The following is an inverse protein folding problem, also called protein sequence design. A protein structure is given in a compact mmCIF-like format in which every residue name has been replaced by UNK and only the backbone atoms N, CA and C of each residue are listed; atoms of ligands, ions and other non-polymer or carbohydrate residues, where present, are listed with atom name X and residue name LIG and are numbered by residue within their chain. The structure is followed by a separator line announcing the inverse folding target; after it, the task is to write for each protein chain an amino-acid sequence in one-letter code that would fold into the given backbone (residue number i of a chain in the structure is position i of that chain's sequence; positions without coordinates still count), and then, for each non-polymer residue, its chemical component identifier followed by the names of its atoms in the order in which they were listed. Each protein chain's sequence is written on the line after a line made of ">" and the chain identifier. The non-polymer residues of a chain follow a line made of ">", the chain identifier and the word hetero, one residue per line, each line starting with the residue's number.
data_IF_041503053684
#
_entry.id   IF_041503053684
#
_cell.length_a   1.000
_cell.length_b   1.000
_cell.length_c   1.000
_cell.angle_alpha   90.00
_cell.angle_beta   90.00
_cell.angle_gamma   90.00
#
_symmetry.space_group_name_H-M   'P 1'
#
loop_
_entity.id
_entity.type
_entity.pdbx_description
1 polymer ?
#
# COMPACT_ATOMS: atom_id res chain seq x y z
N UNK A 1 20.91 -55.68 57.66
CA UNK A 1 21.55 -54.23 57.20
C UNK A 1 21.22 -53.65 55.75
N UNK A 2 20.57 -53.44 55.78
CA UNK A 2 20.08 -52.59 54.65
C UNK A 2 18.77 -51.55 54.07
N UNK A 3 18.59 -50.54 55.30
CA UNK A 3 17.63 -49.78 55.09
C UNK A 3 17.75 -48.36 55.43
N UNK A 4 19.12 -48.00 55.31
CA UNK A 4 19.88 -46.26 55.80
C UNK A 4 20.23 -45.60 54.28
N UNK A 5 20.34 -46.54 53.09
CA UNK A 5 20.09 -45.52 51.94
C UNK A 5 19.33 -44.85 51.14
N UNK A 6 18.11 -45.47 51.31
CA UNK A 6 17.29 -44.51 50.73
C UNK A 6 16.45 -43.68 51.06
N UNK A 7 16.60 -42.69 51.97
CA UNK A 7 16.33 -41.41 52.75
C UNK A 7 16.76 -40.33 52.63
N UNK A 8 18.16 -40.81 51.99
CA UNK A 8 19.13 -39.78 51.72
C UNK A 8 18.99 -39.22 50.22
N UNK A 9 18.53 -40.07 49.19
CA UNK A 9 18.24 -39.80 47.90
C UNK A 9 17.03 -38.72 47.52
N UNK A 10 16.01 -38.82 48.55
CA UNK A 10 14.76 -38.24 48.46
C UNK A 10 14.53 -36.77 48.42
N UNK A 11 15.67 -35.92 49.58
CA UNK A 11 15.78 -35.07 50.18
C UNK A 11 16.21 -34.34 49.01
N UNK A 12 17.18 -34.53 48.14
CA UNK A 12 18.26 -33.96 46.97
C UNK A 12 17.44 -33.50 45.85
N UNK A 13 16.32 -34.46 45.67
CA UNK A 13 15.14 -34.23 44.23
C UNK A 13 14.01 -33.06 44.62
N UNK A 14 14.10 -33.06 45.90
CA UNK A 14 13.39 -31.39 46.27
C UNK A 14 13.86 -30.31 46.18
N UNK A 15 15.21 -29.98 46.04
CA UNK A 15 15.86 -28.78 46.21
C UNK A 15 16.06 -28.37 45.30
N UNK A 16 15.80 -29.10 43.75
CA UNK A 16 16.43 -28.70 42.60
C UNK A 16 15.40 -27.96 41.97
N UNK A 17 13.96 -27.88 42.57
CA UNK A 17 12.98 -27.18 41.86
C UNK A 17 12.40 -25.98 41.97
N UNK A 18 13.21 -25.70 42.70
CA UNK A 18 12.26 -24.45 43.21
C UNK A 18 13.74 -23.27 42.91
N UNK A 19 14.67 -23.46 41.52
CA UNK A 19 15.48 -22.60 41.58
C UNK A 19 15.53 -22.18 39.88
N UNK A 20 14.25 -23.51 39.30
CA UNK A 20 14.33 -23.06 37.98
C UNK A 20 12.75 -22.12 37.45
N UNK A 21 12.43 -21.32 38.57
CA UNK A 21 11.03 -20.32 38.03
C UNK A 21 10.98 -18.99 38.29
N UNK A 22 12.44 -18.26 37.83
CA UNK A 22 12.18 -17.19 38.04
C UNK A 22 13.96 -16.66 36.76
N UNK A 23 13.89 -17.52 35.53
CA UNK A 23 14.07 -16.67 34.48
C UNK A 23 13.36 -16.72 33.19
N UNK A 24 12.27 -16.64 33.10
CA UNK A 24 11.43 -16.24 32.09
C UNK A 24 10.72 -14.62 32.26
N UNK A 25 11.09 -13.87 31.99
CA UNK A 25 11.02 -12.13 31.75
C UNK A 25 12.36 -11.47 30.89
N UNK A 26 12.43 -12.26 29.79
CA UNK A 26 13.25 -11.16 28.59
C UNK A 26 11.96 -10.96 27.40
N UNK A 27 11.17 -10.20 27.45
CA UNK A 27 10.59 -10.04 26.57
C UNK A 27 11.43 -9.52 25.49
N UNK A 28 11.78 -9.93 24.30
CA UNK A 28 12.70 -9.88 23.01
C UNK A 28 11.58 -9.34 22.51
N UNK A 29 11.47 -7.95 22.79
CA UNK A 29 11.22 -6.83 21.74
C UNK A 29 11.72 -6.83 20.33
N UNK A 30 11.46 -7.85 19.85
CA UNK A 30 11.52 -7.70 18.66
C UNK A 30 11.03 -6.50 17.23
N UNK A 31 11.35 -6.49 16.57
CA UNK A 31 10.82 -4.99 15.34
C UNK A 31 9.39 -5.62 15.45
N UNK A 32 8.57 -4.42 16.23
CA UNK A 32 7.40 -4.31 15.62
C UNK A 32 7.51 -4.56 14.43
N UNK A 33 6.70 -5.00 13.88
CA UNK A 33 6.39 -4.61 12.07
C UNK A 33 5.04 -5.01 12.40
N UNK A 34 4.90 -3.48 12.68
CA UNK A 34 3.53 -3.39 12.65
C UNK A 34 2.51 -3.35 11.55
N UNK A 35 1.99 -4.49 11.43
CA UNK A 35 1.48 -4.48 9.91
C UNK A 35 0.65 -3.72 9.18
N UNK A 36 1.10 -3.30 8.28
CA UNK A 36 0.52 -2.10 7.24
C UNK A 36 -0.87 -1.99 7.74
N UNK A 37 -1.00 -0.85 8.00
CA UNK A 37 -2.60 -0.76 8.57
C UNK A 37 -3.21 -0.89 7.50
N UNK A 38 -4.51 -1.72 7.24
CA UNK A 38 -5.45 -1.85 6.08
C UNK A 38 -5.90 -0.61 5.91
N UNK A 39 -6.33 0.37 5.03
CA UNK A 39 -7.15 1.86 5.10
C UNK A 39 -8.57 0.95 4.98
N UNK A 40 -9.52 0.50 5.30
CA UNK A 40 -10.45 -0.04 5.46
C UNK A 40 -11.57 1.57 5.04
N UNK A 41 -11.23 2.37 4.41
CA UNK A 41 -12.36 3.34 4.27
C UNK A 41 -11.77 3.71 2.59
N UNK A 42 -12.93 5.10 2.49
CA UNK A 42 -12.76 5.85 0.90
C UNK A 42 -11.26 5.94 1.05
N UNK A 43 -10.98 5.91 -0.62
CA UNK A 43 -9.08 6.05 -1.13
C UNK A 43 -9.48 8.10 -0.54
N UNK A 44 -8.58 8.65 -0.27
CA UNK A 44 -8.23 9.95 -0.03
C UNK A 44 -6.74 10.25 -0.36
N UNK A 45 -5.96 8.96 -0.28
CA UNK A 45 -4.70 9.13 -0.50
C UNK A 45 -3.70 7.56 -1.25
N UNK A 46 -2.63 7.50 -1.43
CA UNK A 46 -2.04 6.31 -2.14
C UNK A 46 -2.14 4.99 -1.13
N UNK A 47 -1.64 5.04 0.05
CA UNK A 47 -1.50 4.27 0.68
C UNK A 47 -3.16 3.69 0.97
N UNK A 48 -4.19 4.72 0.65
CA UNK A 48 -5.62 3.92 0.54
C UNK A 48 -6.10 3.34 -0.38
N UNK A 49 -5.15 4.08 -1.77
CA UNK A 49 -5.72 3.58 -3.13
C UNK A 49 -4.88 1.97 -3.23
N UNK A 50 -3.71 2.04 -2.36
CA UNK A 50 -2.81 0.95 -2.51
C UNK A 50 -4.07 -0.38 -2.17
N UNK A 51 -3.84 -0.14 -1.17
CA UNK A 51 -5.04 -1.28 0.15
C UNK A 51 -6.22 -0.96 -0.48
N UNK A 52 -7.25 -0.25 -1.21
CA UNK A 52 -7.99 -0.90 -1.93
C UNK A 52 -8.22 -1.83 -3.49
N UNK A 53 -7.02 -1.75 -4.23
CA UNK A 53 -6.71 -2.15 -4.89
C UNK A 53 -6.52 -3.82 -4.70
N UNK A 54 -5.59 -3.79 -3.48
CA UNK A 54 -5.45 -5.12 -3.38
C UNK A 54 -6.47 -6.41 -2.80
N UNK A 55 -7.57 -5.23 -2.23
CA UNK A 55 -8.96 -5.87 -1.41
C UNK A 55 -9.82 -6.15 -2.55
N UNK A 56 -9.73 -5.34 -3.95
CA UNK A 56 -9.69 -5.71 -5.26
C UNK A 56 -9.48 -7.66 -6.12
N UNK A 57 -8.11 -7.97 -5.53
CA UNK A 57 -7.77 -9.07 -5.51
C UNK A 57 -6.13 -8.65 -6.65
N UNK A 58 -6.10 -7.60 -6.51
CA UNK A 58 -4.84 -7.29 -7.91
C UNK A 58 -3.31 -7.15 -7.11
N UNK A 59 -2.52 -7.61 -7.35
CA UNK A 59 -1.18 -7.37 -7.08
C UNK A 59 -0.60 -5.68 -6.96
N UNK A 60 -0.33 -5.47 -6.19
CA UNK A 60 -0.02 -4.24 -6.09
C UNK A 60 1.59 -3.79 -5.31
N UNK A 61 1.97 -3.15 -6.30
CA UNK A 61 3.26 -2.73 -5.30
C UNK A 61 4.43 -1.28 -6.20
N UNK A 62 4.32 -0.19 -5.17
CA UNK A 62 5.14 1.08 -5.80
C UNK A 62 6.31 0.71 -6.24
N UNK A 63 6.97 0.93 -7.65
CA UNK A 63 8.27 0.79 -8.36
C UNK A 63 9.27 2.05 -8.20
N UNK A 64 8.94 2.97 -8.73
CA UNK A 64 9.40 4.25 -8.54
C UNK A 64 9.11 5.58 -8.62
N UNK A 65 9.36 6.51 -8.61
CA UNK A 65 9.26 8.02 -8.63
C UNK A 65 8.97 8.53 -10.26
N UNK A 66 7.57 8.88 -10.58
CA UNK A 66 7.88 9.30 -11.66
C UNK A 66 7.48 11.04 -11.75
N UNK A 67 7.95 11.66 -12.93
CA UNK A 67 7.48 12.70 -13.79
C UNK A 67 6.73 13.31 -15.08
N UNK A 68 5.63 13.60 -15.05
CA UNK A 68 5.46 13.86 -16.10
C UNK A 68 4.72 15.20 -16.42
N UNK A 69 4.75 15.72 -17.63
CA UNK A 69 4.72 17.42 -18.14
C UNK A 69 2.87 17.70 -17.69
N UNK A 70 2.55 16.56 -17.84
CA UNK A 70 0.87 16.59 -17.49
C UNK A 70 0.43 17.13 -15.87
N UNK A 71 0.95 16.65 -14.87
CA UNK A 71 0.82 17.52 -13.51
C UNK A 71 2.05 17.78 -13.15
N UNK A 72 1.75 19.02 -12.18
CA UNK A 72 3.21 19.25 -11.54
C UNK A 72 3.11 18.31 -10.37
N UNK A 73 5.00 18.32 -10.05
CA UNK A 73 5.40 17.40 -8.77
C UNK A 73 5.14 16.30 -9.45
N UNK A 74 5.99 15.52 -8.11
CA UNK A 74 6.12 14.18 -8.60
C UNK A 74 5.41 12.59 -7.97
N UNK A 75 4.92 12.07 -9.16
CA UNK A 75 4.66 11.14 -8.93
C UNK A 75 4.93 9.83 -8.57
N UNK A 76 4.19 9.05 -7.92
CA UNK A 76 5.15 6.95 -8.39
C UNK A 76 4.38 6.40 -9.70
N UNK A 77 5.04 5.73 -9.68
CA UNK A 77 4.71 4.95 -10.79
C UNK A 77 4.62 3.24 -9.89
N UNK A 78 3.23 2.67 -9.91
CA UNK A 78 2.64 1.39 -8.78
C UNK A 78 2.58 0.51 -10.26
N UNK A 79 2.86 -0.65 -10.28
CA UNK A 79 3.15 -1.81 -10.74
C UNK A 79 1.30 -2.38 -9.95
N UNK A 80 0.39 -2.80 -11.42
CA UNK A 80 -0.78 -3.81 -10.47
C UNK A 80 -0.67 -4.58 -11.64
N UNK A 81 -0.68 -5.62 -10.86
CA UNK A 81 -0.42 -7.20 -11.85
C UNK A 81 0.87 -6.51 -13.01
N UNK A 82 0.48 -6.93 -13.89
CA UNK A 82 1.63 -6.72 -15.29
C UNK A 82 1.20 -5.12 -15.82
N UNK A 83 0.21 -4.51 -15.57
CA UNK A 83 0.18 -3.30 -15.68
C UNK A 83 1.31 -1.91 -14.52
N UNK A 84 0.98 -0.54 -15.45
CA UNK A 84 1.33 0.24 -14.61
C UNK A 84 0.33 1.33 -14.32
N UNK A 85 0.20 1.84 -12.98
CA UNK A 85 -0.35 3.58 -12.99
C UNK A 85 0.60 4.40 -12.76
N UNK A 86 0.44 5.81 -12.53
CA UNK A 86 1.06 6.55 -12.07
C UNK A 86 0.15 7.21 -10.86
N UNK A 87 0.92 7.13 -10.05
CA UNK A 87 -0.54 8.36 -8.42
C UNK A 87 0.32 9.19 -8.58
N UNK A 88 -0.46 10.54 -8.27
CA UNK A 88 0.42 12.16 -8.06
C UNK A 88 -0.80 12.36 -6.48
N UNK A 89 -0.01 12.64 -5.48
CA UNK A 89 -0.35 12.94 -4.45
C UNK A 89 0.03 14.51 -4.36
N UNK A 90 -1.02 15.13 -3.77
CA UNK A 90 -1.23 16.27 -3.68
C UNK A 90 -1.18 17.13 -2.00
N UNK A 91 -1.21 18.21 -1.84
CA UNK A 91 -1.40 18.64 -0.55
C UNK A 91 -2.81 18.45 -0.25
N UNK A 92 -3.67 19.11 -0.66
CA UNK A 92 -5.29 18.66 -0.83
C UNK A 92 -6.19 18.31 -1.71
N UNK A 93 -7.21 18.26 -1.55
CA UNK A 93 -8.42 17.38 -2.46
C UNK A 93 -8.45 18.92 -3.55
N UNK A 94 -8.48 20.26 -2.90
CA UNK A 94 -8.11 21.52 -3.98
C UNK A 94 -6.92 21.42 -5.08
N UNK A 95 -5.89 21.18 -4.55
CA UNK A 95 -5.01 21.05 -5.47
C UNK A 95 -4.94 20.34 -6.39
N UNK A 96 -5.18 19.19 -5.94
CA UNK A 96 -5.74 18.26 -6.95
C UNK A 96 -6.71 18.36 -8.15
N UNK A 97 -7.62 19.02 -7.47
CA UNK A 97 -8.73 19.39 -8.20
C UNK A 97 -8.13 20.36 -9.71
N UNK A 98 -7.20 21.43 -8.97
CA UNK A 98 -6.70 22.73 -9.81
C UNK A 98 -5.41 21.62 -10.58
N UNK A 99 -4.96 20.87 -10.32
CA UNK A 99 -4.21 20.05 -11.37
C UNK A 99 -4.87 19.40 -12.68
N UNK A 100 -5.88 18.42 -11.84
CA UNK A 100 -6.89 17.89 -12.66
C UNK A 100 -7.55 18.35 -13.69
N UNK A 101 -7.92 19.99 -13.34
CA UNK A 101 -8.43 20.98 -14.54
C UNK A 101 -7.42 21.18 -15.66
N UNK A 102 -6.41 20.96 -15.39
CA UNK A 102 -5.53 21.23 -16.32
C UNK A 102 -5.59 19.99 -17.79
N UNK A 103 -6.14 18.72 -17.54
CA UNK A 103 -6.56 18.30 -18.36
C UNK A 103 -7.46 17.95 -18.95
N UNK A 104 -7.75 18.28 -20.43
CA UNK A 104 -9.30 18.11 -21.23
C UNK A 104 -9.79 16.95 -20.60
N UNK A 105 -10.83 16.61 -21.43
CA UNK A 105 -11.56 15.29 -21.14
C UNK A 105 -11.39 14.95 -22.14
N UNK A 106 -10.61 15.16 -23.11
CA UNK A 106 -10.12 14.32 -24.36
C UNK A 106 -8.49 13.32 -23.76
N UNK A 107 -7.91 14.16 -22.86
CA UNK A 107 -6.81 13.57 -22.32
C UNK A 107 -5.34 14.46 -22.40
N UNK A 108 -5.76 15.37 -22.98
CA UNK A 108 -5.23 16.30 -23.61
C UNK A 108 -4.43 17.33 -22.78
N UNK A 109 -3.35 18.06 -22.50
CA UNK A 109 -3.08 19.22 -21.38
C UNK A 109 -2.48 20.44 -23.02
N UNK A 110 -2.84 21.71 -22.84
CA UNK A 110 -2.40 22.38 -23.83
C UNK A 110 -1.05 22.68 -23.96
N UNK A 111 -0.06 22.59 -25.08
CA UNK A 111 1.28 22.81 -24.91
C UNK A 111 2.24 21.53 -24.50
N UNK A 112 1.12 20.34 -23.87
CA UNK A 112 2.02 19.45 -23.29
C UNK A 112 1.97 18.20 -24.83
N UNK A 113 3.14 17.34 -25.04
CA UNK A 113 3.06 16.06 -25.80
C UNK A 113 3.19 15.21 -25.05
N UNK A 114 2.45 14.33 -24.73
CA UNK A 114 2.86 12.66 -23.97
C UNK A 114 2.76 11.78 -25.26
N UNK A 115 3.86 10.95 -25.37
CA UNK A 115 3.15 9.50 -25.68
C UNK A 115 3.26 8.66 -25.21
N UNK A 116 2.00 8.31 -24.67
CA UNK A 116 1.53 6.90 -23.73
C UNK A 116 1.95 5.84 -24.42
N UNK A 117 2.00 4.75 -23.47
CA UNK A 117 2.34 3.38 -23.84
C UNK A 117 0.58 3.04 -24.65
N UNK A 118 -0.24 3.22 -24.22
CA UNK A 118 -1.33 2.87 -24.48
C UNK A 118 -2.51 4.01 -24.21
N UNK A 119 -3.87 3.92 -24.17
CA UNK A 119 -4.87 5.02 -23.95
C UNK A 119 -5.18 5.28 -22.67
N UNK A 120 -4.22 6.73 -22.64
CA UNK A 120 -4.47 7.36 -20.44
C UNK A 120 -5.98 7.44 -20.35
N UNK A 121 -6.22 6.79 -18.84
CA UNK A 121 -7.56 6.96 -18.51
C UNK A 121 -6.90 7.83 -16.82
N UNK A 122 -7.60 9.11 -16.72
CA UNK A 122 -7.24 10.14 -16.29
C UNK A 122 -8.66 10.14 -14.44
N UNK A 123 -8.16 9.94 -13.78
CA UNK A 123 -8.99 9.36 -12.54
C UNK A 123 -8.59 10.45 -11.27
N UNK A 124 -9.70 11.00 -9.99
CA UNK A 124 -9.05 12.14 -9.71
C UNK A 124 -10.18 11.63 -8.22
N UNK A 125 -9.43 11.15 -7.18
CA UNK A 125 -10.20 10.89 -6.24
C UNK A 125 -9.50 11.94 -4.71
N UNK A 126 -10.26 12.61 -3.75
CA UNK A 126 -9.82 13.43 -3.05
C UNK A 126 -8.42 14.52 -3.24
N UNK A 127 -7.31 13.54 -2.40
CA UNK A 127 -5.99 14.40 -2.86
C UNK A 127 -5.02 13.79 -4.08
N UNK A 128 -5.30 12.86 -4.55
CA UNK A 128 -4.84 12.05 -5.53
C UNK A 128 -5.39 12.13 -6.94
N UNK A 129 -4.08 12.09 -7.74
CA UNK A 129 -4.63 12.03 -9.28
C UNK A 129 -4.26 11.18 -9.80
N UNK A 130 -4.92 9.83 -10.43
CA UNK A 130 -3.71 8.48 -11.11
C UNK A 130 -4.48 8.92 -12.66
N UNK A 131 -2.93 8.27 -13.21
CA UNK A 131 -3.06 8.37 -14.63
C UNK A 131 -2.98 6.17 -15.09
N UNK A 132 -3.96 5.93 -15.66
CA UNK A 132 -3.28 4.80 -16.17
C UNK A 132 -3.07 4.80 -18.06
N UNK A 133 -1.99 4.53 -18.34
CA UNK A 133 -2.33 4.55 -19.76
C UNK A 133 -2.12 2.82 -19.92
N UNK A 134 -3.79 2.31 -20.12
CA UNK A 134 -3.41 0.64 -20.78
C UNK A 134 -5.16 0.66 -20.28
N UNK A 135 -5.54 -0.46 -21.38
CA UNK A 135 -6.49 -0.70 -21.54
C UNK A 135 -6.96 -2.35 -20.55
N UNK A 136 -6.38 -2.87 -19.41
CA UNK A 136 -6.52 -3.82 -18.94
C UNK A 136 -7.91 -3.65 -17.87
N UNK A 137 -9.09 -4.47 -18.25
CA UNK A 137 -10.31 -4.87 -17.99
C UNK A 137 -10.57 -4.71 -16.24
N UNK A 138 -9.57 -5.47 -15.74
CA UNK A 138 -9.48 -5.60 -14.30
C UNK A 138 -8.98 -5.02 -13.58
N UNK A 139 -7.62 -4.06 -14.22
CA UNK A 139 -7.82 -3.11 -13.13
C UNK A 139 -8.17 -1.71 -13.58
N UNK A 140 -9.26 -1.72 -14.88
CA UNK A 140 -10.05 -0.13 -15.50
C UNK A 140 -11.13 -0.52 -13.96
N UNK A 141 -11.92 -2.04 -13.81
CA UNK A 141 -12.67 -2.07 -13.20
C UNK A 141 -12.43 -1.77 -11.71
N UNK A 142 -10.97 -1.67 -11.33
CA UNK A 142 -10.73 -1.58 -9.77
C UNK A 142 -10.59 -0.30 -9.99
N UNK A 143 -10.13 0.37 -10.57
CA UNK A 143 -10.13 1.74 -10.77
C UNK A 143 -10.87 2.61 -10.60
N UNK A 144 -12.15 2.06 -11.45
CA UNK A 144 -13.57 3.08 -11.36
C UNK A 144 -13.84 2.87 -9.99
N UNK A 145 -14.11 1.56 -9.60
CA UNK A 145 -14.96 1.11 -7.93
C UNK A 145 -14.07 1.60 -6.57
N UNK A 146 -12.59 2.14 -6.93
CA UNK A 146 -12.24 2.84 -6.23
C UNK A 146 -12.14 4.34 -5.97
N UNK A 147 -12.04 4.91 -7.35
CA UNK A 147 -11.92 6.09 -7.43
C UNK A 147 -13.04 6.91 -8.01
N UNK A 148 -13.71 6.01 -8.68
CA UNK A 148 -14.93 6.37 -9.49
C UNK A 148 -14.82 6.35 -11.07
N UNK A 149 -15.54 6.97 -12.03
CA UNK A 149 -15.26 7.18 -13.52
C UNK A 149 -14.06 8.10 -13.83
N UNK A 150 -13.47 7.72 -14.82
CA UNK A 150 -12.12 8.49 -15.21
C UNK A 150 -12.95 10.06 -15.93
N UNK A 151 -12.24 11.31 -15.33
CA UNK A 151 -12.59 12.72 -15.76
C UNK A 151 -12.17 12.90 -16.79
N UNK A 152 -11.02 11.93 -17.55
CA UNK A 152 -11.05 12.42 -18.75
C UNK A 152 -10.15 10.92 -19.59
N UNK A 153 -10.31 10.46 -20.96
CA UNK A 153 -9.81 9.47 -21.59
C UNK A 153 -8.99 9.69 -22.89
N UNK A 154 -7.94 10.12 -23.12
CA UNK A 154 -6.73 10.42 -24.50
C UNK A 154 -7.30 9.25 -25.33
N UNK A 155 -6.61 9.78 -26.58
CA UNK A 155 -6.88 8.57 -27.52
C UNK A 155 -5.90 7.64 -27.46
#
# INVERSE_FOLDING_TARGET
>A
MAALTSFRVRMIAALICITVLLVAAACDAGPSSTPPSSHDGPVRDQPSLIDALRAAGLSVNPVARVQQPVLSGSGETVQVNSETIQVYEFADGKAAQDEAAKVQPNGTVPGVTVNWPGQPHFYRKERIVVIYPGNDQAVLTALEAALGKPFAVGP
#
